data_IF_704169166973
#
_entry.id   IF_704169166973
#
_cell.length_a   1.000
_cell.length_b   1.000
_cell.length_c   1.000
_cell.angle_alpha   90.00
_cell.angle_beta   90.00
_cell.angle_gamma   90.00
#
_symmetry.space_group_name_H-M   'P 1'
#
loop_
_entity.id
_entity.type
_entity.pdbx_description
1 polymer ?
#
# COMPACT_ATOMS: atom_id res chain seq x y z
N UNK A 1 -3.42 -14.57 8.27
CA UNK A 1 -3.92 -13.02 8.16
C UNK A 1 -2.79 -11.74 8.53
N UNK A 2 -2.43 -11.20 7.99
CA UNK A 2 -1.77 -10.36 8.21
C UNK A 2 -1.84 -9.13 7.30
N UNK A 3 -2.02 -7.77 8.56
CA UNK A 3 -2.75 -6.48 8.02
C UNK A 3 -1.40 -5.11 8.01
N UNK A 4 -1.22 -4.49 7.16
CA UNK A 4 0.01 -3.33 7.20
C UNK A 4 -1.12 -1.70 6.94
N UNK A 5 -0.57 -1.01 7.55
CA UNK A 5 -0.95 0.24 7.68
C UNK A 5 0.50 1.23 7.20
N UNK A 6 -0.05 1.89 6.39
CA UNK A 6 1.11 3.39 5.56
C UNK A 6 0.45 4.61 6.00
N UNK A 7 0.72 5.72 6.23
CA UNK A 7 0.75 7.01 6.06
C UNK A 7 1.69 7.31 5.13
N UNK A 8 1.13 7.74 3.84
CA UNK A 8 1.98 7.34 2.33
C UNK A 8 1.84 9.09 1.95
N UNK A 9 1.55 10.64 2.84
CA UNK A 9 1.80 11.35 2.72
C UNK A 9 1.34 12.26 1.23
N UNK A 10 0.84 11.37 0.29
CA UNK A 10 0.39 11.55 -0.83
C UNK A 10 0.38 10.32 -1.42
N UNK A 11 -0.97 9.82 -2.06
CA UNK A 11 -0.50 9.02 -2.83
C UNK A 11 -0.13 8.70 -4.36
N UNK A 12 -0.49 10.13 -5.25
CA UNK A 12 -0.31 10.16 -6.83
C UNK A 12 1.49 10.42 -6.42
N UNK A 13 1.96 11.04 -5.45
CA UNK A 13 3.41 11.45 -5.33
C UNK A 13 4.03 9.61 -4.87
N UNK A 14 3.22 8.95 -4.24
CA UNK A 14 4.14 7.71 -3.54
C UNK A 14 3.59 6.15 -4.19
N UNK A 15 2.85 6.39 -5.30
CA UNK A 15 2.15 5.27 -5.84
C UNK A 15 3.60 3.99 -6.61
N UNK A 16 4.72 4.58 -7.33
CA UNK A 16 5.13 3.79 -7.63
C UNK A 16 5.93 2.96 -6.63
N UNK A 17 6.31 3.49 -5.04
CA UNK A 17 6.64 2.91 -3.99
C UNK A 17 5.78 2.11 -3.11
N UNK A 18 4.55 2.25 -3.11
CA UNK A 18 3.63 1.49 -2.67
C UNK A 18 3.25 0.46 -3.99
N UNK A 19 3.51 0.53 -5.07
CA UNK A 19 3.55 -0.72 -5.55
C UNK A 19 4.85 -1.90 -5.85
N UNK A 20 5.74 -0.94 -6.01
CA UNK A 20 7.04 -2.04 -5.57
C UNK A 20 7.32 -2.59 -3.96
N UNK A 21 6.59 -2.07 -3.29
CA UNK A 21 6.52 -2.52 -1.56
C UNK A 21 5.77 -4.11 -2.20
N UNK A 22 4.37 -3.89 -2.37
CA UNK A 22 3.46 -4.63 -2.54
C UNK A 22 4.01 -5.62 -3.32
N UNK A 23 4.89 -6.09 -4.96
CA UNK A 23 5.90 -6.52 -5.13
C UNK A 23 6.38 -7.66 -3.97
N UNK A 24 6.98 -6.68 -3.21
CA UNK A 24 8.05 -7.71 -2.55
C UNK A 24 7.55 -8.05 -1.64
N UNK A 25 6.08 -7.51 -0.95
CA UNK A 25 5.27 -8.58 0.11
C UNK A 25 4.83 -9.86 -0.81
N UNK A 26 4.53 -9.49 -1.68
CA UNK A 26 4.02 -10.89 -2.23
C UNK A 26 5.10 -12.09 -2.94
N UNK A 27 6.38 -11.67 -3.15
CA UNK A 27 7.76 -12.52 -3.41
C UNK A 27 8.32 -13.36 -1.51
N UNK A 28 7.61 -12.79 -0.72
CA UNK A 28 7.47 -13.36 0.83
C UNK A 28 7.66 -14.98 0.88
N UNK A 29 6.23 -15.55 0.15
CA UNK A 29 5.36 -16.41 0.54
C UNK A 29 4.15 -16.19 0.86
N UNK A 30 3.48 -17.21 0.66
CA UNK A 30 1.93 -17.00 1.35
C UNK A 30 1.62 -16.71 2.50
N UNK A 31 2.52 -17.61 3.99
CA UNK A 31 2.31 -17.44 5.09
C UNK A 31 3.43 -16.00 5.23
N UNK A 32 3.58 -15.54 4.25
CA UNK A 32 4.01 -13.88 4.75
C UNK A 32 3.76 -13.22 4.36
N UNK A 33 2.96 -12.78 3.14
CA UNK A 33 2.53 -12.28 2.08
C UNK A 33 1.37 -11.32 3.14
N UNK A 34 1.21 -10.24 2.34
CA UNK A 34 0.37 -9.17 3.30
C UNK A 34 -1.03 -9.54 2.45
N UNK A 35 -2.31 -9.07 3.42
CA UNK A 35 -3.86 -9.79 2.93
C UNK A 35 -4.01 -8.39 2.72
N UNK A 36 -3.93 -7.19 3.72
CA UNK A 36 -5.00 -6.27 3.86
C UNK A 36 -3.58 -4.83 3.93
N UNK A 37 -3.63 -3.71 3.15
CA UNK A 37 -2.95 -2.75 3.44
C UNK A 37 -3.87 -1.51 3.33
N UNK A 38 -3.92 -0.96 4.58
CA UNK A 38 -4.71 0.38 4.93
C UNK A 38 -3.90 1.72 4.75
N UNK A 39 -4.15 2.77 3.69
CA UNK A 39 -3.65 3.75 3.45
C UNK A 39 -3.90 5.02 3.96
N UNK A 40 -3.55 6.17 4.64
CA UNK A 40 -3.55 6.80 5.29
C UNK A 40 -2.78 8.26 4.23
N UNK A 41 -3.08 9.31 4.92
CA UNK A 41 -2.99 10.81 4.19
C UNK A 41 -2.76 10.70 2.33
N UNK A 42 -3.56 10.24 2.12
CA UNK A 42 -3.68 10.06 0.49
C UNK A 42 -3.39 11.72 -0.42
N UNK A 43 -3.99 12.36 0.18
CA UNK A 43 -4.07 13.77 -0.41
C UNK A 43 -4.76 13.86 -1.91
N UNK A 44 -5.54 13.09 -1.80
CA UNK A 44 -6.60 13.21 -3.03
C UNK A 44 -7.86 13.70 -2.88
N UNK A 45 -8.93 13.73 -3.41
CA UNK A 45 -10.08 14.11 -3.91
C UNK A 45 -11.26 12.96 -3.82
N UNK A 46 -12.00 12.67 -3.68
CA UNK A 46 -12.68 11.24 -3.81
C UNK A 46 -13.52 11.00 -5.35
N UNK A 47 -13.36 12.39 -6.17
CA UNK A 47 -13.14 11.91 -7.41
C UNK A 47 -11.96 11.30 -8.39
N UNK A 48 -10.89 10.99 -7.48
CA UNK A 48 -9.70 10.46 -7.98
C UNK A 48 -9.54 9.20 -7.50
N UNK A 49 -10.52 8.51 -7.28
CA UNK A 49 -10.05 7.35 -6.12
C UNK A 49 -11.27 6.68 -7.31
#
# INVERSE_FOLDING_TARGET
MKIATWNVNSLTVRLPQVIDWLKAQEALGADQAIDVLALQELKMTDDKF
#
